data_IF_812297206508
#
_entry.id   IF_812297206508
#
_cell.length_a   1.000
_cell.length_b   1.000
_cell.length_c   1.000
_cell.angle_alpha   90.00
_cell.angle_beta   90.00
_cell.angle_gamma   90.00
#
_symmetry.space_group_name_H-M   'P 1'
#
loop_
_entity.id
_entity.type
_entity.pdbx_description
1 polymer ?
#
# COMPACT_ATOMS: atom_id res chain seq x y z
N UNK A 1 1.69 -15.53 -16.89
CA UNK A 1 1.60 -15.47 -15.15
C UNK A 1 2.93 -14.58 -14.62
N UNK A 2 3.88 -15.35 -14.71
CA UNK A 2 5.30 -14.57 -14.18
C UNK A 2 5.42 -13.00 -14.17
N UNK A 3 5.10 -13.01 -15.78
CA UNK A 3 5.05 -11.09 -15.68
C UNK A 3 4.40 -10.35 -14.72
N UNK A 4 3.14 -11.01 -14.54
CA UNK A 4 2.15 -10.28 -13.74
C UNK A 4 2.83 -9.94 -12.35
N UNK A 5 3.52 -11.30 -11.77
CA UNK A 5 4.10 -11.04 -10.27
C UNK A 5 5.27 -10.62 -10.14
N UNK A 6 6.16 -10.46 -11.18
CA UNK A 6 7.10 -9.69 -11.23
C UNK A 6 6.81 -7.99 -11.21
N UNK A 7 5.70 -7.50 -11.89
CA UNK A 7 5.31 -6.59 -11.95
C UNK A 7 4.32 -6.10 -10.99
N UNK A 8 3.75 -6.60 -10.05
CA UNK A 8 2.99 -6.53 -8.68
C UNK A 8 4.24 -6.28 -7.71
N UNK A 9 5.64 -7.16 -7.59
CA UNK A 9 6.50 -7.33 -6.65
C UNK A 9 7.43 -5.59 -7.11
N UNK A 10 7.35 -5.03 -8.41
CA UNK A 10 8.32 -4.02 -8.69
C UNK A 10 7.87 -2.73 -8.42
N UNK A 11 6.30 -3.11 -8.59
CA UNK A 11 5.32 -1.76 -8.10
C UNK A 11 4.47 -1.84 -6.70
N UNK A 12 5.35 -2.30 -5.58
CA UNK A 12 5.13 -2.91 -4.06
C UNK A 12 4.56 -1.63 -4.01
N UNK A 13 5.06 -0.30 -4.04
CA UNK A 13 4.40 0.87 -3.46
C UNK A 13 3.00 0.99 -3.92
N UNK A 14 2.72 0.79 -5.17
CA UNK A 14 1.20 1.35 -5.37
C UNK A 14 0.26 0.07 -4.16
N UNK A 15 -0.59 0.22 -3.07
CA UNK A 15 -0.85 -0.71 -2.29
C UNK A 15 -2.58 -0.81 -3.51
N UNK A 16 -2.99 -0.18 -4.40
CA UNK A 16 -4.45 -0.62 -5.11
C UNK A 16 -3.85 -0.54 -7.01
N UNK A 17 -4.27 -1.73 -7.26
CA UNK A 17 -4.19 -1.96 -9.27
C UNK A 17 -5.66 -2.20 -9.86
N UNK A 18 -5.68 -1.46 -10.85
CA UNK A 18 -6.48 -2.03 -11.76
C UNK A 18 -6.43 -3.28 -12.43
N UNK A 19 -7.09 -4.18 -12.51
CA UNK A 19 -7.07 -5.60 -12.94
C UNK A 19 -7.02 -5.66 -14.48
N UNK A 20 -7.48 -4.69 -15.09
CA UNK A 20 -7.41 -4.23 -16.62
C UNK A 20 -6.03 -3.73 -17.23
N UNK A 21 -5.24 -2.80 -16.18
CA UNK A 21 -4.55 -2.81 -16.40
C UNK A 21 -3.06 -3.75 -16.07
N UNK A 22 -3.28 -4.32 -15.12
CA UNK A 22 -2.47 -5.53 -15.06
C UNK A 22 -2.34 -6.70 -16.28
N UNK A 23 -3.74 -6.28 -16.91
CA UNK A 23 -4.22 -7.69 -18.50
C UNK A 23 -3.65 -6.88 -19.34
N UNK A 24 -3.72 -5.77 -19.42
CA UNK A 24 -2.82 -5.01 -20.54
C UNK A 24 -1.67 -4.99 -20.88
N UNK A 25 -0.79 -5.28 -19.55
CA UNK A 25 0.86 -5.45 -19.91
C UNK A 25 1.34 -6.72 -19.91
N UNK A 26 -0.07 -7.75 -20.07
CA UNK A 26 0.35 -9.14 -20.03
C UNK A 26 0.64 -9.21 -21.91
N UNK A 27 2.36 -9.29 -22.35
CA UNK A 27 2.93 -9.40 -23.51
C UNK A 27 2.58 -10.95 -23.92
N UNK A 28 1.97 -10.55 -24.93
CA UNK A 28 2.09 -12.31 -25.86
C UNK A 28 0.59 -12.62 -26.57
N UNK A 29 0.61 -13.65 -27.53
CA UNK A 29 -0.46 -13.76 -28.12
C UNK A 29 -1.90 -14.38 -27.48
N UNK A 30 -1.29 -15.04 -25.87
CA UNK A 30 -2.32 -15.12 -25.25
C UNK A 30 -2.72 -14.88 -24.01
N UNK A 31 -3.91 -13.84 -23.95
CA UNK A 31 -4.93 -13.18 -23.26
C UNK A 31 -5.57 -14.14 -22.67
N UNK A 32 -5.22 -14.26 -20.98
CA UNK A 32 -6.03 -14.76 -19.80
C UNK A 32 -7.26 -14.45 -19.86
N UNK A 33 -8.66 -15.10 -19.66
CA UNK A 33 -9.60 -14.86 -19.22
C UNK A 33 -9.42 -14.00 -17.49
N UNK A 34 -10.02 -12.75 -17.46
CA UNK A 34 -9.84 -12.16 -15.94
C UNK A 34 -10.62 -12.85 -15.06
N UNK A 35 -11.45 -14.03 -15.15
CA UNK A 35 -11.51 -15.25 -14.00
C UNK A 35 -10.30 -15.93 -13.87
N UNK A 36 -9.48 -16.76 -14.71
CA UNK A 36 -8.27 -17.08 -14.67
C UNK A 36 -7.14 -16.17 -13.71
N UNK A 37 -6.95 -14.79 -13.76
CA UNK A 37 -6.35 -13.65 -13.42
C UNK A 37 -6.35 -13.66 -12.20
N UNK A 38 -7.68 -14.07 -11.32
CA UNK A 38 -8.21 -13.49 -10.16
C UNK A 38 -7.84 -14.95 -9.35
N UNK A 39 -8.33 -16.32 -9.71
CA UNK A 39 -7.96 -17.57 -9.20
C UNK A 39 -6.50 -17.50 -8.98
N UNK A 40 -5.58 -17.32 -10.14
CA UNK A 40 -4.43 -17.08 -10.06
C UNK A 40 -3.38 -16.48 -8.99
N UNK A 41 -4.35 -14.70 -8.91
CA UNK A 41 -3.67 -13.74 -7.74
C UNK A 41 -4.18 -14.43 -6.41
N UNK A 42 -5.33 -14.93 -6.47
CA UNK A 42 -5.80 -15.45 -5.16
C UNK A 42 -4.80 -17.00 -4.47
N UNK A 43 -4.70 -17.89 -5.46
CA UNK A 43 -3.88 -18.94 -5.17
C UNK A 43 -2.14 -18.52 -4.83
N UNK A 44 -2.13 -17.41 -5.46
CA UNK A 44 -0.28 -16.59 -4.83
C UNK A 44 -0.39 -16.23 -3.69
N UNK A 45 -1.56 -15.36 -3.39
CA UNK A 45 -1.32 -14.28 -2.48
C UNK A 45 -2.30 -14.58 -1.57
N UNK A 46 -3.19 -15.48 -1.46
CA UNK A 46 -4.24 -15.78 -0.47
C UNK A 46 -5.18 -14.45 0.26
N UNK A 47 -5.02 -14.17 1.56
CA UNK A 47 -5.64 -13.62 2.07
C UNK A 47 -4.93 -12.11 1.91
N UNK A 48 -3.99 -12.02 1.31
CA UNK A 48 -3.21 -10.89 1.47
C UNK A 48 -3.63 -9.70 0.23
N UNK A 49 -4.60 -9.75 -0.30
CA UNK A 49 -5.13 -9.28 -1.13
C UNK A 49 -6.74 -9.57 -0.96
N UNK A 50 -7.12 -8.49 -0.97
CA UNK A 50 -8.78 -8.00 -1.50
C UNK A 50 -8.75 -7.67 -2.77
N UNK A 51 -9.54 -7.99 -3.79
CA UNK A 51 -10.56 -8.08 -5.11
C UNK A 51 -11.76 -7.53 -5.01
N UNK A 52 -11.34 -5.65 -4.85
CA UNK A 52 -12.77 -5.22 -4.98
C UNK A 52 -13.19 -5.05 -6.49
N UNK A 53 -14.58 -5.50 -6.36
CA UNK A 53 -15.91 -5.16 -7.67
C UNK A 53 -16.48 -4.49 -7.27
N UNK A 54 -16.86 -3.37 -8.26
CA UNK A 54 -17.88 -1.78 -8.06
C UNK A 54 -18.74 -2.33 -9.42
N UNK A 55 -19.93 -2.25 -9.28
CA UNK A 55 -20.57 -2.14 -10.60
C UNK A 55 -20.06 -1.49 -11.40
N UNK A 56 -19.84 -1.53 -12.77
CA UNK A 56 -19.80 -0.36 -13.96
C UNK A 56 -18.68 -0.30 -14.01
N UNK A 57 -17.82 -0.41 -13.08
CA UNK A 57 -16.15 -0.45 -12.98
C UNK A 57 -14.99 -1.25 -13.02
N UNK A 58 -14.02 -1.12 -13.40
CA UNK A 58 -12.82 -2.18 -13.13
C UNK A 58 -12.67 -3.15 -12.06
N UNK A 59 -12.73 -4.47 -11.79
CA UNK A 59 -11.71 -4.52 -10.41
C UNK A 59 -10.79 -3.95 -10.37
N UNK A 60 -10.12 -4.33 -8.74
CA UNK A 60 -9.32 -3.40 -8.63
C UNK A 60 -8.57 -4.33 -7.06
N UNK A 61 -7.45 -4.41 -7.91
CA UNK A 61 -6.59 -5.50 -6.44
C UNK A 61 -6.13 -4.55 -5.60
N UNK A 62 -6.49 -4.58 -4.13
CA UNK A 62 -5.56 -4.28 -3.16
C UNK A 62 -4.70 -5.43 -2.24
N UNK A 63 -4.00 -4.75 -2.15
CA UNK A 63 -2.89 -5.63 -1.00
C UNK A 63 -3.40 -5.00 0.58
N UNK A 64 -4.04 -6.38 1.32
CA UNK A 64 -4.30 -5.84 2.94
C UNK A 64 -3.36 -5.21 3.99
N UNK A 65 -2.41 -6.01 3.47
CA UNK A 65 -0.85 -5.58 4.60
C UNK A 65 0.14 -4.83 3.95
N UNK A 66 -0.21 -3.86 3.46
CA UNK A 66 0.72 -3.57 2.46
C UNK A 66 1.10 -2.17 3.42
N UNK A 67 0.32 -1.43 3.93
CA UNK A 67 0.89 -0.44 4.99
C UNK A 67 1.21 -0.83 6.11
N UNK A 68 0.50 -2.29 6.63
CA UNK A 68 1.78 -2.47 8.32
C UNK A 68 3.11 -2.78 7.60
N UNK A 69 3.05 -3.91 6.43
CA UNK A 69 4.30 -4.59 6.43
C UNK A 69 5.23 -3.19 5.64
N UNK A 70 5.16 -2.25 5.23
CA UNK A 70 5.93 -1.35 5.19
C UNK A 70 6.62 -0.37 6.30
N UNK A 71 4.88 0.27 6.85
CA UNK A 71 5.66 0.57 8.31
C UNK A 71 6.12 -0.18 9.06
N UNK A 72 6.34 -1.28 9.13
CA UNK A 72 6.95 -2.60 9.97
C UNK A 72 8.18 -2.30 9.58
N UNK A 73 8.32 -2.59 8.26
CA UNK A 73 9.86 -2.41 7.47
C UNK A 73 10.52 -1.28 7.27
N UNK A 74 9.78 0.08 7.25
CA UNK A 74 10.93 1.18 7.16
C UNK A 74 11.15 1.40 8.95
N UNK A 75 9.94 0.94 9.90
CA UNK A 75 11.01 0.70 11.54
C UNK A 75 12.02 -0.31 11.49
N UNK A 76 11.95 -1.57 10.83
CA UNK A 76 13.37 -2.33 11.55
C UNK A 76 14.61 -2.17 10.53
N UNK A 77 14.11 -1.60 9.20
CA UNK A 77 15.35 -0.86 8.54
C UNK A 77 15.91 0.50 8.96
N UNK A 78 15.39 1.26 9.68
CA UNK A 78 15.86 2.46 10.35
C UNK A 78 15.99 2.27 11.96
N UNK A 79 16.28 0.94 12.49
CA UNK A 79 16.53 0.36 13.58
C UNK A 79 18.26 0.63 13.57
N UNK A 80 18.61 1.68 14.28
CA UNK A 80 20.13 1.32 13.82
C UNK A 80 20.81 0.72 15.07
N UNK A 81 22.11 -0.15 15.19
CA UNK A 81 22.28 -0.74 16.10
C UNK A 81 23.09 0.16 17.04
N UNK A 82 23.36 1.48 16.51
CA UNK A 82 23.90 2.53 17.61
C UNK A 82 22.91 2.83 18.28
N UNK A 83 22.62 2.92 19.35
CA UNK A 83 21.73 3.31 20.97
C UNK A 83 21.68 4.93 20.61
N UNK A 84 22.71 5.61 20.17
CA UNK A 84 22.66 7.35 20.12
C UNK A 84 21.34 7.45 19.16
N UNK A 85 21.99 7.18 17.96
CA UNK A 85 21.09 7.30 16.38
C UNK A 85 19.77 6.71 16.69
N UNK A 86 19.54 5.94 17.23
CA UNK A 86 18.21 5.42 17.76
C UNK A 86 17.05 6.38 18.49
N UNK A 87 17.95 6.37 20.00
CA UNK A 87 17.63 7.78 20.97
C UNK A 87 16.93 9.05 20.18
N UNK A 88 18.34 9.53 18.74
CA UNK A 88 17.41 10.95 17.85
C UNK A 88 16.22 10.13 17.30
N UNK A 89 16.26 9.48 16.33
CA UNK A 89 15.05 8.64 15.68
C UNK A 89 13.86 8.66 16.46
N UNK A 90 13.97 8.19 17.80
CA UNK A 90 12.48 7.97 18.55
C UNK A 90 12.40 9.94 19.31
N UNK A 91 13.14 10.55 19.43
CA UNK A 91 12.64 11.77 19.59
C UNK A 91 12.13 12.24 18.60
N UNK A 92 12.96 12.53 17.29
CA UNK A 92 12.13 12.65 16.12
C UNK A 92 10.98 12.82 16.00
N UNK A 93 10.69 11.08 15.78
CA UNK A 93 9.20 10.41 15.83
C UNK A 93 8.15 10.90 16.32
N UNK A 94 8.28 11.02 18.01
CA UNK A 94 7.74 11.98 18.90
C UNK A 94 7.44 13.43 18.51
N UNK A 95 8.07 14.09 18.51
CA UNK A 95 7.82 15.54 17.72
C UNK A 95 7.59 15.51 16.61
N UNK A 96 7.10 14.67 15.59
CA UNK A 96 6.28 14.32 13.87
C UNK A 96 5.09 14.48 14.25
N UNK A 97 4.56 13.24 15.70
CA UNK A 97 3.50 13.16 16.05
C UNK A 97 2.83 14.14 16.87
N UNK A 98 3.07 14.69 17.74
CA UNK A 98 2.94 16.21 18.28
C UNK A 98 2.71 17.45 17.63
N UNK A 99 3.34 17.33 16.58
CA UNK A 99 3.37 18.36 15.36
C UNK A 99 2.02 17.79 14.59
N UNK A 100 1.55 16.83 14.24
CA UNK A 100 0.43 15.99 13.67
C UNK A 100 -0.69 16.19 14.58
N UNK A 101 -0.46 16.14 15.92
CA UNK A 101 -1.28 16.06 16.78
C UNK A 101 -2.14 17.24 16.86
N UNK A 102 -1.20 18.46 16.91
CA UNK A 102 -1.29 20.27 16.62
C UNK A 102 -2.13 20.60 14.85
N UNK A 103 -1.48 19.95 13.95
CA UNK A 103 -2.40 20.24 12.63
C UNK A 103 -3.72 19.92 12.60
N UNK A 104 -4.03 18.39 13.30
CA UNK A 104 -4.89 17.77 13.40
C UNK A 104 -6.44 18.28 13.76
N UNK A 105 -5.79 19.51 15.10
CA UNK A 105 -7.54 19.77 16.00
C UNK A 105 -8.02 20.46 15.02
N UNK A 106 -9.17 19.99 15.33
CA UNK A 106 -10.20 20.97 14.63
C UNK A 106 -10.35 22.32 15.42
N UNK A 107 -10.28 23.58 14.63
CA UNK A 107 -10.44 24.95 14.95
C UNK A 107 -12.03 25.38 14.71
N UNK A 108 -12.28 25.96 15.84
CA UNK A 108 -13.69 26.41 15.76
C UNK A 108 -14.07 27.90 14.98
N UNK A 109 -14.34 26.91 13.70
CA UNK A 109 -14.36 27.71 12.70
C UNK A 109 -16.10 29.08 12.74
N UNK A 110 -16.34 29.03 13.92
CA UNK A 110 -17.94 29.90 14.20
C UNK A 110 -17.69 30.90 14.22
N UNK A 111 -16.49 31.15 14.76
CA UNK A 111 -16.04 33.20 14.83
C UNK A 111 -14.48 33.26 14.46
N UNK A 112 -14.32 34.60 14.23
CA UNK A 112 -12.69 35.01 13.93
C UNK A 112 -12.34 36.19 14.36
N UNK A 113 -11.15 35.82 14.89
CA UNK A 113 -9.89 34.59 14.44
C UNK A 113 -10.37 33.97 15.01
N UNK A 114 -10.33 32.54 14.91
CA UNK A 114 -10.50 31.13 15.67
C UNK A 114 -9.59 31.20 17.26
#
# INVERSE_FOLDING_TARGET
>A
MQYIYSYLQNNSDECQLYLDELMAKIEGDYRPHMKTVKAQLFKKYGDDILIAVTANKAPVVCFRNTGFKVLTEAWYNQKSDDKTEERRHIVKTAAAIVIEDIRSRGYETKHYPP
#
